data_IF_409939599468
#
_entry.id   IF_409939599468
#
_cell.length_a   1.000
_cell.length_b   1.000
_cell.length_c   1.000
_cell.angle_alpha   90.00
_cell.angle_beta   90.00
_cell.angle_gamma   90.00
#
_symmetry.space_group_name_H-M   'P 1'
#
loop_
_entity.id
_entity.type
_entity.pdbx_description
1 polymer ?
#
# COMPACT_ATOMS: atom_id res chain seq x y z
N UNK A 1 4.99 -15.35 -41.42
CA UNK A 1 3.90 -15.45 -40.12
C UNK A 1 4.09 -15.92 -39.17
N UNK A 2 5.46 -16.88 -38.86
CA UNK A 2 6.16 -16.90 -37.83
C UNK A 2 6.05 -15.80 -36.82
N UNK A 3 6.89 -14.94 -37.13
CA UNK A 3 7.45 -13.65 -37.00
C UNK A 3 6.39 -12.84 -35.64
N UNK A 4 5.73 -12.82 -37.07
CA UNK A 4 4.35 -11.90 -36.36
C UNK A 4 3.59 -12.73 -34.69
N UNK A 5 3.59 -13.87 -34.62
CA UNK A 5 3.28 -14.51 -33.69
C UNK A 5 4.17 -14.90 -31.81
N UNK A 6 5.44 -13.69 -32.25
CA UNK A 6 6.80 -13.96 -31.28
C UNK A 6 6.29 -12.33 -30.60
N UNK A 7 5.84 -11.45 -31.44
CA UNK A 7 5.24 -10.09 -30.83
C UNK A 7 4.04 -9.83 -29.71
N UNK A 8 3.38 -10.94 -29.66
CA UNK A 8 1.89 -10.93 -28.75
C UNK A 8 2.45 -11.19 -27.51
N UNK A 9 3.39 -12.44 -27.22
CA UNK A 9 3.53 -13.13 -26.04
C UNK A 9 4.57 -11.95 -24.74
N UNK A 10 5.28 -10.86 -25.57
CA UNK A 10 6.11 -10.02 -24.82
C UNK A 10 4.83 -8.89 -23.73
N UNK A 11 3.97 -8.83 -23.90
CA UNK A 11 3.07 -8.14 -23.71
C UNK A 11 2.35 -8.09 -22.45
N UNK A 12 1.92 -9.90 -22.23
CA UNK A 12 1.09 -10.08 -20.61
C UNK A 12 1.92 -10.09 -19.60
N UNK A 13 3.19 -9.55 -19.27
CA UNK A 13 4.11 -9.62 -17.95
C UNK A 13 4.25 -7.98 -17.12
N UNK A 14 3.91 -6.92 -18.12
CA UNK A 14 3.84 -5.75 -17.38
C UNK A 14 2.87 -5.72 -15.79
N UNK A 15 3.23 -6.56 -15.24
CA UNK A 15 2.93 -5.99 -13.56
C UNK A 15 3.32 -4.69 -13.44
N UNK A 16 2.14 -3.49 -13.32
CA UNK A 16 2.54 -2.42 -13.15
C UNK A 16 2.74 -2.27 -11.52
N UNK A 17 4.46 -2.10 -11.44
CA UNK A 17 5.01 -1.98 -10.28
C UNK A 17 4.71 -0.76 -9.83
N UNK A 18 3.33 0.09 -9.76
CA UNK A 18 3.53 1.28 -8.99
C UNK A 18 4.40 1.21 -7.80
N UNK A 19 4.24 2.71 -7.62
CA UNK A 19 5.27 2.95 -6.09
C UNK A 19 5.09 2.41 -5.15
N UNK A 20 5.93 1.60 -4.69
CA UNK A 20 5.26 0.07 -3.58
C UNK A 20 4.96 0.96 -2.29
N UNK A 21 4.39 1.29 -1.27
CA UNK A 21 3.56 1.92 -0.55
C UNK A 21 4.85 2.14 0.26
N UNK A 22 5.33 2.91 1.25
CA UNK A 22 6.56 3.19 2.25
C UNK A 22 5.69 2.49 3.50
N UNK A 23 5.50 0.84 3.94
CA UNK A 23 5.71 0.49 4.92
C UNK A 23 6.55 1.07 6.12
N UNK A 24 6.96 2.30 6.03
CA UNK A 24 7.71 2.97 7.23
C UNK A 24 6.64 4.36 7.44
N UNK A 25 6.82 4.73 8.69
CA UNK A 25 6.07 5.69 8.97
C UNK A 25 6.82 6.75 9.37
N UNK A 26 6.19 8.31 9.52
CA UNK A 26 6.98 9.69 9.56
C UNK A 26 8.30 9.17 10.82
N UNK A 27 7.54 8.45 12.02
CA UNK A 27 8.22 8.18 13.41
C UNK A 27 9.43 7.79 12.90
N UNK A 28 9.31 5.97 12.23
CA UNK A 28 10.51 5.18 12.32
C UNK A 28 11.45 6.17 11.31
N UNK A 29 10.84 6.55 9.88
CA UNK A 29 11.84 7.44 9.17
C UNK A 29 12.90 8.68 9.77
N UNK A 30 12.08 9.03 10.79
CA UNK A 30 13.01 10.21 11.71
C UNK A 30 13.69 10.08 12.84
N UNK A 31 13.71 8.83 12.94
CA UNK A 31 14.48 8.24 13.86
C UNK A 31 12.94 8.43 15.74
N UNK A 32 12.39 8.76 15.16
CA UNK A 32 11.23 9.03 16.42
C UNK A 32 11.28 10.49 17.06
N UNK A 33 11.76 11.50 16.30
CA UNK A 33 11.57 12.52 16.33
C UNK A 33 10.75 13.54 16.09
N UNK A 34 9.57 13.16 15.21
CA UNK A 34 8.69 13.45 14.59
C UNK A 34 7.54 12.69 14.85
N UNK A 35 6.05 13.40 14.26
CA UNK A 35 5.17 12.19 14.56
C UNK A 35 4.41 12.33 13.15
N UNK A 36 4.24 10.91 12.74
CA UNK A 36 2.83 11.21 11.40
C UNK A 36 1.66 12.13 11.78
N UNK A 37 1.13 12.35 10.36
CA UNK A 37 -0.47 12.80 10.73
C UNK A 37 -1.72 11.61 10.86
N UNK A 38 -2.30 11.53 11.43
CA UNK A 38 -3.75 10.51 11.52
C UNK A 38 -3.72 9.80 9.96
N UNK A 39 -4.04 10.53 9.25
CA UNK A 39 -4.28 10.06 7.61
C UNK A 39 -3.06 9.39 7.53
N UNK A 40 -2.02 9.29 7.64
CA UNK A 40 -0.99 8.51 7.91
C UNK A 40 -0.89 7.25 8.09
N UNK A 41 -1.20 6.97 9.28
CA UNK A 41 -2.02 5.17 10.22
C UNK A 41 -3.06 4.43 9.21
N UNK A 42 -4.13 5.83 9.13
CA UNK A 42 -5.19 4.95 8.24
C UNK A 42 -4.13 4.38 6.69
N UNK A 43 -3.63 4.98 6.21
CA UNK A 43 -3.00 4.75 5.08
C UNK A 43 -2.18 3.21 5.57
N UNK A 44 -1.09 3.67 5.72
CA UNK A 44 -0.69 2.25 6.49
C UNK A 44 -0.87 1.06 6.55
N UNK A 45 -1.91 1.41 7.45
CA UNK A 45 -2.83 0.10 7.68
C UNK A 45 -3.75 -0.34 6.47
N UNK A 46 -4.37 -0.15 5.49
CA UNK A 46 -4.19 -0.08 3.86
C UNK A 46 -3.33 -0.69 3.31
N UNK A 47 -1.76 -0.40 3.00
CA UNK A 47 -1.21 0.17 2.51
C UNK A 47 -0.34 -1.69 2.94
N UNK A 48 -0.56 -1.94 4.31
CA UNK A 48 -0.37 -3.54 5.24
C UNK A 48 -0.78 -4.28 4.64
N UNK A 49 -2.22 -4.59 4.26
CA UNK A 49 -3.19 -5.33 3.83
C UNK A 49 -3.24 -5.78 2.54
N UNK A 50 -2.78 -4.51 1.35
CA UNK A 50 -2.13 -4.88 0.05
C UNK A 50 -1.06 -5.76 -0.03
N UNK A 51 0.55 -5.48 0.96
CA UNK A 51 1.52 -5.68 0.84
C UNK A 51 1.23 -7.89 1.54
N UNK A 52 0.66 -7.76 2.06
CA UNK A 52 1.14 -8.84 3.05
C UNK A 52 -0.32 -9.75 2.76
N UNK A 53 -0.19 -11.45 2.48
CA UNK A 53 -1.15 -11.87 2.74
C UNK A 53 -1.82 -12.23 4.18
N UNK A 54 -3.00 -12.53 4.52
CA UNK A 54 -3.22 -12.92 5.65
C UNK A 54 -3.38 -11.41 6.41
N UNK A 55 -3.50 -10.53 6.39
CA UNK A 55 -2.96 -9.37 6.72
C UNK A 55 -4.06 -9.02 6.47
N UNK A 56 -5.40 -7.85 7.35
CA UNK A 56 -6.61 -7.04 7.32
C UNK A 56 -6.73 -5.78 7.53
N UNK A 57 -7.19 -5.23 6.96
CA UNK A 57 -7.71 -3.19 7.97
C UNK A 57 -8.91 -3.31 7.84
N UNK A 58 -9.25 -3.65 9.37
CA UNK A 58 -10.89 -3.87 9.64
C UNK A 58 -11.41 -2.58 10.32
N UNK A 59 -12.33 -1.89 10.14
CA UNK A 59 -12.59 -0.83 11.20
C UNK A 59 -13.57 -1.32 11.91
N UNK A 60 -12.84 -0.94 13.29
CA UNK A 60 -13.35 -1.77 14.35
C UNK A 60 -14.50 -0.60 15.43
N UNK A 61 -14.52 0.40 15.37
CA UNK A 61 -15.40 1.59 15.38
C UNK A 61 -14.77 2.86 14.75
N UNK A 62 -15.99 4.00 15.60
CA UNK A 62 -15.53 5.50 15.24
C UNK A 62 -15.22 6.19 16.20
N UNK A 63 -14.23 7.03 16.57
CA UNK A 63 -14.75 8.45 17.24
C UNK A 63 -15.71 8.91 17.80
N UNK A 64 -15.99 9.54 18.62
CA UNK A 64 -17.17 10.71 18.45
C UNK A 64 -16.97 11.47 17.37
N UNK A 65 -15.89 12.12 16.94
CA UNK A 65 -15.99 12.94 15.97
C UNK A 65 -15.97 12.19 14.49
N UNK A 66 -16.15 11.07 14.63
CA UNK A 66 -16.49 10.36 13.05
C UNK A 66 -14.86 9.87 12.84
N UNK A 67 -13.93 9.91 13.07
CA UNK A 67 -12.90 9.57 12.66
C UNK A 67 -12.72 7.87 13.37
N UNK A 68 -12.36 7.08 11.91
CA UNK A 68 -12.16 5.34 12.21
C UNK A 68 -11.49 4.93 13.69
N UNK A 69 -11.72 4.20 13.62
CA UNK A 69 -10.60 3.36 15.07
C UNK A 69 -9.53 2.83 14.38
#
# INVERSE_FOLDING_TARGET
MRIALMAVVLVACTKSTGPKPSLVSTGERSGYVRTGRYDEAVQLCRDFARAYKGVRCDEIGKTAGGLPL
#
